data_IF_246918035395
#
_entry.id   IF_246918035395
#
_cell.length_a   1.000
_cell.length_b   1.000
_cell.length_c   1.000
_cell.angle_alpha   90.00
_cell.angle_beta   90.00
_cell.angle_gamma   90.00
#
_symmetry.space_group_name_H-M   'P 1'
#
loop_
_entity.id
_entity.type
_entity.pdbx_description
1 polymer ?
#
# COMPACT_ATOMS: atom_id res chain seq x y z
N UNK A 1 0.39 4.19 -23.93
CA UNK A 1 -0.76 4.13 -24.16
C UNK A 1 -1.36 3.09 -23.55
N UNK A 2 -2.20 2.53 -22.99
CA UNK A 2 -2.94 1.63 -21.43
C UNK A 2 -5.15 2.20 -22.11
N UNK A 3 -5.46 1.13 -22.94
CA UNK A 3 -7.15 1.48 -23.36
C UNK A 3 -7.03 2.78 -23.41
N UNK A 4 -6.40 3.06 -24.25
CA UNK A 4 -6.35 4.47 -24.96
C UNK A 4 -6.34 5.72 -24.32
N UNK A 5 -5.61 5.52 -22.94
CA UNK A 5 -5.49 6.51 -22.19
C UNK A 5 -3.49 6.50 -22.45
N UNK A 6 -2.81 7.82 -21.97
CA UNK A 6 -1.55 8.34 -22.28
C UNK A 6 -0.71 8.67 -21.28
N UNK A 7 0.20 8.14 -20.80
CA UNK A 7 0.84 9.30 -19.39
C UNK A 7 2.19 9.42 -19.87
N UNK A 8 3.17 10.93 -20.32
CA UNK A 8 4.09 10.68 -20.19
C UNK A 8 5.44 10.34 -19.75
N UNK A 9 6.30 9.93 -19.70
CA UNK A 9 7.83 9.52 -18.79
C UNK A 9 8.63 10.19 -19.41
N UNK A 10 9.42 10.98 -18.92
CA UNK A 10 10.56 11.89 -19.32
C UNK A 10 11.86 10.78 -18.90
N UNK A 11 12.66 10.99 -19.89
CA UNK A 11 13.96 9.98 -19.75
C UNK A 11 15.30 10.77 -19.06
N UNK A 12 15.12 11.63 -18.77
CA UNK A 12 15.97 12.72 -19.00
C UNK A 12 16.82 12.51 -20.20
N UNK A 13 17.01 12.85 -20.92
CA UNK A 13 17.87 12.20 -22.43
C UNK A 13 17.46 13.02 -23.15
N UNK A 14 18.55 13.75 -24.27
CA UNK A 14 17.99 15.20 -25.20
C UNK A 14 18.63 14.30 -26.31
N UNK A 15 18.15 14.62 -27.67
CA UNK A 15 18.90 14.21 -28.68
C UNK A 15 18.88 15.65 -29.70
N UNK A 16 18.99 15.48 -30.38
CA UNK A 16 18.17 16.56 -31.70
C UNK A 16 17.63 16.02 -32.42
N UNK A 17 16.67 16.81 -32.90
CA UNK A 17 15.05 16.35 -33.64
C UNK A 17 15.81 15.18 -34.78
N UNK A 18 16.93 15.76 -35.82
CA UNK A 18 17.13 14.97 -36.66
C UNK A 18 17.65 14.13 -36.76
N UNK A 19 18.47 13.65 -35.42
CA UNK A 19 19.02 12.37 -35.15
C UNK A 19 18.04 11.43 -34.47
N UNK A 20 16.24 11.74 -34.69
CA UNK A 20 15.52 10.45 -34.09
C UNK A 20 14.71 10.21 -34.94
N UNK A 21 14.78 8.58 -35.13
CA UNK A 21 13.91 7.97 -36.13
C UNK A 21 12.14 7.82 -35.47
N UNK A 22 11.15 8.57 -35.81
CA UNK A 22 10.32 8.30 -35.62
C UNK A 22 9.54 7.01 -35.73
N UNK A 23 9.67 6.01 -36.96
CA UNK A 23 9.52 4.99 -37.10
C UNK A 23 9.87 3.75 -36.05
N UNK A 24 10.90 4.13 -36.01
CA UNK A 24 11.93 2.84 -35.09
C UNK A 24 11.80 2.98 -33.81
N UNK A 25 11.56 4.45 -33.66
CA UNK A 25 11.60 5.24 -31.98
C UNK A 25 13.14 4.94 -31.49
N UNK A 26 13.88 5.12 -32.24
CA UNK A 26 15.52 5.01 -32.00
C UNK A 26 16.35 6.22 -32.41
N UNK A 27 17.64 6.25 -32.06
CA UNK A 27 18.58 7.35 -32.63
C UNK A 27 19.33 6.64 -33.75
N UNK A 28 19.16 7.74 -34.42
CA UNK A 28 19.93 7.12 -35.59
C UNK A 28 21.21 7.60 -35.43
N UNK A 29 21.82 6.06 -36.74
CA UNK A 29 23.57 5.87 -36.67
C UNK A 29 24.14 4.91 -35.88
N UNK A 30 25.03 4.35 -36.41
CA UNK A 30 25.94 3.28 -35.90
C UNK A 30 27.08 3.68 -35.04
N UNK A 31 26.89 4.95 -34.60
CA UNK A 31 27.97 5.56 -33.26
C UNK A 31 27.71 4.98 -32.26
N UNK A 32 28.82 4.76 -31.32
CA UNK A 32 29.08 4.31 -30.09
C UNK A 32 27.94 5.25 -28.84
N UNK A 33 28.02 6.45 -29.20
CA UNK A 33 26.41 7.28 -28.81
C UNK A 33 25.08 7.10 -28.96
N UNK A 34 24.97 6.21 -30.51
CA UNK A 34 23.81 6.23 -30.66
C UNK A 34 23.47 4.30 -30.34
N UNK A 35 24.01 3.61 -30.17
CA UNK A 35 24.37 2.61 -29.84
C UNK A 35 23.65 2.20 -27.97
N UNK A 36 24.63 3.51 -27.45
CA UNK A 36 24.68 3.71 -25.88
C UNK A 36 23.22 4.36 -25.54
N UNK A 37 22.63 5.17 -26.60
CA UNK A 37 21.38 5.91 -26.36
C UNK A 37 20.08 4.91 -26.58
N UNK A 38 20.15 4.33 -27.34
CA UNK A 38 19.45 3.07 -28.07
C UNK A 38 19.40 1.63 -26.55
N UNK A 39 20.18 1.43 -26.19
CA UNK A 39 20.25 0.15 -25.35
C UNK A 39 19.69 0.94 -24.05
N UNK A 40 19.77 2.37 -23.75
CA UNK A 40 19.56 2.84 -22.76
C UNK A 40 18.07 2.56 -22.77
N UNK A 41 17.25 3.46 -24.12
CA UNK A 41 16.05 3.07 -24.20
C UNK A 41 14.98 1.99 -24.30
N UNK A 42 16.16 0.68 -24.60
CA UNK A 42 15.90 -0.53 -24.45
C UNK A 42 15.53 -1.18 -23.08
N UNK A 43 16.57 -0.67 -21.75
CA UNK A 43 16.36 -0.98 -20.47
C UNK A 43 14.96 -0.16 -20.28
N UNK A 44 14.66 0.86 -20.33
CA UNK A 44 13.28 1.55 -20.14
C UNK A 44 12.41 0.91 -20.45
N UNK A 45 12.03 0.79 -21.49
CA UNK A 45 11.24 -0.62 -22.28
C UNK A 45 11.34 -1.74 -21.74
N UNK A 46 12.20 -2.30 -21.48
CA UNK A 46 12.33 -3.36 -20.33
C UNK A 46 11.86 -3.68 -19.17
N UNK A 47 12.06 -2.71 -18.27
CA UNK A 47 11.40 -1.80 -17.13
C UNK A 47 9.97 -2.09 -17.20
N UNK A 48 9.75 -0.85 -18.30
CA UNK A 48 8.39 -0.46 -18.53
C UNK A 48 7.61 -1.71 -18.40
N UNK A 49 8.02 -3.12 -19.12
CA UNK A 49 7.02 -4.36 -18.99
C UNK A 49 6.86 -5.07 -18.36
N UNK A 50 8.27 -5.27 -17.17
CA UNK A 50 8.29 -5.74 -16.27
C UNK A 50 7.83 -5.18 -14.91
N UNK A 51 7.85 -3.84 -15.09
CA UNK A 51 6.61 -3.20 -14.32
C UNK A 51 4.66 -3.51 -14.31
N UNK A 52 4.58 -3.37 -15.73
CA UNK A 52 3.33 -3.56 -16.23
C UNK A 52 2.86 -5.29 -15.92
N UNK A 53 3.63 -6.27 -15.52
CA UNK A 53 3.57 -7.31 -15.97
C UNK A 53 2.78 -7.60 -14.05
N UNK A 54 3.84 -6.90 -13.05
CA UNK A 54 3.74 -6.90 -11.85
C UNK A 54 2.56 -6.00 -11.48
N UNK A 55 2.48 -5.40 -12.35
CA UNK A 55 0.81 -4.40 -11.97
C UNK A 55 -0.57 -5.44 -12.16
N UNK A 56 -0.40 -5.82 -13.61
CA UNK A 56 -1.71 -6.80 -13.88
C UNK A 56 -1.56 -8.04 -13.06
N UNK A 57 -0.24 -8.23 -12.31
CA UNK A 57 -0.54 -9.57 -10.57
C UNK A 57 -1.35 -9.30 -9.67
N UNK A 58 -1.47 -7.74 -9.69
CA UNK A 58 -2.35 -7.18 -8.58
C UNK A 58 -3.53 -6.80 -8.69
N UNK A 59 -3.78 -6.11 -10.37
CA UNK A 59 -5.01 -5.46 -10.35
C UNK A 59 -5.51 -6.15 -12.41
N UNK A 60 -6.58 -5.88 -12.43
CA UNK A 60 -6.63 -6.15 -13.65
C UNK A 60 -7.07 -4.58 -14.81
N UNK A 61 -7.25 -3.39 -14.08
CA UNK A 61 -7.76 -1.75 -14.47
C UNK A 61 -6.07 -1.46 -14.23
N UNK A 62 -5.06 -2.07 -15.00
CA UNK A 62 -3.78 -1.05 -14.95
C UNK A 62 -3.63 0.12 -16.03
N UNK A 63 -3.71 1.33 -15.50
CA UNK A 63 -3.78 2.81 -15.41
C UNK A 63 -2.39 3.15 -15.87
N UNK A 64 -2.39 4.08 -17.20
CA UNK A 64 -0.95 4.71 -17.54
C UNK A 64 -0.25 5.24 -16.72
N UNK A 65 -0.97 6.32 -15.87
CA UNK A 65 -0.53 6.79 -14.71
C UNK A 65 -0.18 6.00 -13.46
N UNK A 66 -0.76 4.83 -13.40
CA UNK A 66 0.02 3.72 -11.98
C UNK A 66 1.68 2.99 -12.89
N UNK A 67 1.19 2.68 -13.88
CA UNK A 67 2.41 2.13 -14.78
C UNK A 67 3.73 3.09 -14.61
N UNK A 68 3.45 4.57 -15.09
CA UNK A 68 4.41 5.83 -14.76
C UNK A 68 4.95 6.28 -13.17
N UNK A 69 4.56 5.91 -12.72
CA UNK A 69 4.72 6.04 -10.99
C UNK A 69 5.63 4.84 -10.65
N UNK A 70 4.99 3.76 -11.25
CA UNK A 70 5.68 2.54 -11.07
C UNK A 70 6.78 1.94 -11.18
N UNK A 71 7.08 2.99 -12.58
CA UNK A 71 8.53 3.19 -13.12
C UNK A 71 9.29 4.37 -12.99
N UNK A 72 8.69 5.53 -11.77
CA UNK A 72 9.93 6.47 -11.94
C UNK A 72 10.27 6.00 -10.04
N UNK A 73 9.91 4.77 -9.61
CA UNK A 73 9.58 4.48 -8.43
C UNK A 73 9.23 5.65 -7.68
N UNK A 74 7.95 6.49 -8.29
CA UNK A 74 7.45 7.55 -7.36
C UNK A 74 6.20 6.34 -6.86
N UNK A 75 6.76 5.74 -5.68
CA UNK A 75 5.74 5.09 -4.55
C UNK A 75 4.60 6.19 -4.88
N UNK A 76 3.67 6.02 -5.05
CA UNK A 76 2.65 7.17 -4.62
C UNK A 76 1.83 7.13 -3.41
N UNK A 77 2.63 6.12 -2.74
CA UNK A 77 2.61 6.31 -1.28
C UNK A 77 3.87 5.60 -0.73
N UNK A 78 4.85 6.55 0.14
CA UNK A 78 5.66 6.45 1.24
C UNK A 78 4.96 5.22 1.66
N UNK A 79 6.07 3.94 1.67
CA UNK A 79 4.93 2.61 1.43
C UNK A 79 4.09 2.60 3.10
N UNK A 80 3.22 2.69 3.56
CA UNK A 80 2.07 3.42 4.41
C UNK A 80 2.61 2.26 5.50
N UNK A 81 2.39 2.32 6.80
CA UNK A 81 2.71 1.32 8.04
C UNK A 81 1.55 1.38 8.63
N UNK A 82 1.28 0.07 9.52
CA UNK A 82 0.02 -0.07 10.00
C UNK A 82 -0.16 1.08 11.22
N UNK A 83 1.10 1.25 11.85
CA UNK A 83 0.64 2.17 12.78
C UNK A 83 0.74 3.57 12.57
N UNK A 84 1.26 3.98 11.18
CA UNK A 84 1.20 5.15 10.66
C UNK A 84 -0.28 5.74 10.56
N UNK A 85 -1.00 4.81 9.76
CA UNK A 85 -2.42 4.99 9.39
C UNK A 85 -3.24 5.34 10.83
N UNK A 86 -2.92 4.46 11.41
CA UNK A 86 -3.93 4.14 12.65
C UNK A 86 -3.62 5.38 13.84
N UNK A 87 -2.20 6.11 13.70
CA UNK A 87 -1.67 7.52 14.42
C UNK A 87 -2.88 8.56 13.56
N UNK A 88 -3.24 8.37 12.44
CA UNK A 88 -3.35 9.59 11.51
C UNK A 88 -5.21 9.58 11.76
N UNK A 89 -5.15 8.50 12.25
CA UNK A 89 -6.71 8.06 12.36
C UNK A 89 -7.18 8.71 13.70
N UNK A 90 -6.31 8.03 14.66
CA UNK A 90 -6.03 8.97 16.26
C UNK A 90 -6.50 10.19 16.11
N UNK A 91 -5.31 10.62 15.48
CA UNK A 91 -5.26 12.14 15.63
C UNK A 91 -6.89 12.66 15.04
N UNK A 92 -6.98 12.69 14.15
CA UNK A 92 -8.31 12.56 13.46
C UNK A 92 -9.53 12.83 14.42
N UNK A 93 -9.62 11.66 15.41
CA UNK A 93 -10.44 11.51 16.04
C UNK A 93 -10.61 12.79 17.28
N UNK A 94 -8.86 12.57 17.75
CA UNK A 94 -8.73 13.45 18.76
C UNK A 94 -9.59 15.00 18.49
N UNK A 95 -8.93 15.62 17.03
CA UNK A 95 -9.33 16.70 16.73
C UNK A 95 -10.72 17.22 16.47
N UNK A 96 -11.74 15.82 17.11
CA UNK A 96 -13.16 16.16 16.81
C UNK A 96 -14.05 16.01 17.75
N UNK A 97 -13.33 16.07 19.16
CA UNK A 97 -13.76 15.61 20.67
C UNK A 97 -14.54 16.32 20.85
N UNK A 98 -15.61 16.30 21.51
CA UNK A 98 -17.01 17.21 21.61
C UNK A 98 -17.57 17.74 20.55
N UNK A 99 -17.45 17.60 19.16
CA UNK A 99 -17.62 17.74 18.05
C UNK A 99 -18.69 16.45 17.19
N UNK A 100 -17.88 15.63 16.68
CA UNK A 100 -18.26 14.30 16.27
C UNK A 100 -18.15 12.91 16.67
N UNK A 101 -17.08 13.50 18.07
CA UNK A 101 -16.52 11.86 18.42
C UNK A 101 -16.46 12.03 20.39
N UNK A 102 -16.25 11.23 20.79
CA UNK A 102 -16.42 10.97 22.42
C UNK A 102 -14.60 10.85 22.37
N UNK A 103 -14.62 11.28 23.73
CA UNK A 103 -13.16 11.04 24.33
C UNK A 103 -12.93 9.39 24.82
N UNK A 104 -13.95 8.84 24.84
CA UNK A 104 -14.28 7.31 24.94
C UNK A 104 -13.96 6.55 23.74
N UNK A 105 -14.40 7.32 22.63
CA UNK A 105 -14.09 6.50 21.03
C UNK A 105 -12.46 6.81 20.71
N UNK A 106 -12.10 7.99 21.07
CA UNK A 106 -10.63 7.99 20.65
C UNK A 106 -9.88 6.96 21.98
N UNK A 107 -10.12 6.98 22.77
CA UNK A 107 -9.42 6.17 23.88
C UNK A 107 -9.39 4.58 23.20
N UNK A 108 -10.34 3.90 22.51
CA UNK A 108 -10.97 2.76 22.44
C UNK A 108 -9.74 2.68 21.26
N UNK A 109 -9.59 3.28 19.94
CA UNK A 109 -8.95 3.63 18.72
C UNK A 109 -7.23 3.41 19.63
N UNK A 110 -6.80 4.47 20.82
CA UNK A 110 -5.60 4.52 20.65
C UNK A 110 -5.19 2.76 21.85
N UNK A 111 -5.82 2.66 22.42
CA UNK A 111 -5.70 1.41 23.14
C UNK A 111 -5.78 0.47 22.62
N UNK A 112 -6.58 -0.05 21.44
CA UNK A 112 -6.29 -0.78 20.21
C UNK A 112 -4.97 -0.85 19.34
N UNK A 113 -4.25 0.50 18.99
CA UNK A 113 -3.62 0.73 18.16
C UNK A 113 -2.05 0.03 19.02
N UNK A 114 -2.10 0.66 20.37
CA UNK A 114 -1.18 0.18 21.29
C UNK A 114 -0.76 -1.71 22.03
N UNK A 115 -1.96 -2.04 21.89
CA UNK A 115 -2.16 -3.76 21.65
C UNK A 115 -1.80 -4.22 20.56
N UNK A 116 -2.09 -3.54 19.49
CA UNK A 116 -1.41 -4.19 18.05
C UNK A 116 0.03 -3.86 18.04
N UNK A 117 0.35 -2.80 18.51
CA UNK A 117 1.87 -2.42 18.36
C UNK A 117 2.92 -3.57 19.44
N UNK A 118 2.30 -3.41 20.39
CA UNK A 118 2.63 -4.56 21.85
C UNK A 118 2.89 -6.06 21.13
N UNK A 119 1.92 -6.28 20.28
CA UNK A 119 1.76 -8.41 19.32
C UNK A 119 3.03 -7.82 18.70
N UNK A 120 2.88 -6.65 17.68
CA UNK A 120 4.24 -6.65 16.74
C UNK A 120 5.35 -6.55 17.19
N UNK A 121 5.40 -5.91 18.36
CA UNK A 121 7.11 -6.09 18.99
C UNK A 121 7.46 -7.52 19.32
N UNK A 122 6.44 -8.27 20.11
CA UNK A 122 7.08 -9.68 21.05
C UNK A 122 7.08 -10.68 20.11
N UNK A 123 5.81 -10.67 18.62
CA UNK A 123 5.97 -11.78 17.71
C UNK A 123 7.15 -11.27 16.40
N UNK A 124 7.01 -10.41 16.44
CA UNK A 124 7.89 -10.01 15.30
C UNK A 124 9.07 -9.49 14.89
N UNK A 125 9.52 -8.68 16.68
CA UNK A 125 10.63 -7.76 16.56
C UNK A 125 10.42 -6.20 16.40
N UNK A 126 9.30 -5.90 15.82
CA UNK A 126 9.34 -4.21 14.87
C UNK A 126 8.39 -3.60 15.81
N UNK A 127 8.65 -2.10 15.13
CA UNK A 127 7.70 -1.50 16.18
C UNK A 127 6.18 -1.33 15.03
N UNK A 128 6.57 -1.22 14.06
CA UNK A 128 5.45 -1.31 12.70
C UNK A 128 5.72 -2.13 11.17
N UNK A 129 4.98 -1.92 10.31
CA UNK A 129 4.77 -3.00 9.68
C UNK A 129 4.24 -2.36 8.29
N UNK A 130 4.63 -2.50 7.21
CA UNK A 130 3.88 -2.55 5.67
C UNK A 130 2.02 -2.76 6.04
N UNK A 131 1.46 -1.54 5.70
CA UNK A 131 -0.01 -1.98 5.46
C UNK A 131 0.03 -3.33 4.84
N UNK A 132 0.93 -3.77 3.68
CA UNK A 132 0.48 -5.01 2.60
C UNK A 132 0.83 -5.95 3.45
N UNK A 133 1.89 -6.22 4.46
CA UNK A 133 2.21 -6.95 4.98
C UNK A 133 1.07 -7.63 6.25
N UNK A 134 -0.20 -7.30 6.01
CA UNK A 134 -1.16 -7.41 6.85
C UNK A 134 -1.47 -8.77 6.21
N UNK A 135 -1.89 -10.30 6.46
CA UNK A 135 -2.49 -11.45 6.79
C UNK A 135 -3.62 -11.80 7.10
N UNK A 136 -3.69 -13.12 6.45
CA UNK A 136 -5.27 -13.74 7.39
C UNK A 136 -4.30 -14.13 9.12
N UNK A 137 -3.10 -14.90 7.80
CA UNK A 137 -2.39 -15.59 9.37
C UNK A 137 -2.43 -14.79 10.54
N UNK A 138 -1.55 -13.34 9.96
CA UNK A 138 -1.16 -12.33 11.32
C UNK A 138 -2.41 -12.20 12.03
N UNK A 139 -3.51 -11.74 11.01
CA UNK A 139 -4.60 -11.74 11.86
C UNK A 139 -5.38 -12.62 12.87
N UNK A 140 -4.63 -13.92 13.05
CA UNK A 140 -5.43 -15.07 13.64
C UNK A 140 -4.11 -15.16 14.39
N UNK A 141 -3.07 -14.70 14.48
CA UNK A 141 -2.02 -14.83 15.50
C UNK A 141 -2.58 -13.69 16.77
N UNK A 142 -2.51 -12.10 15.79
CA UNK A 142 -3.04 -11.53 16.93
C UNK A 142 -4.59 -11.66 17.36
N UNK A 143 -5.24 -12.47 17.21
CA UNK A 143 -6.59 -13.10 17.66
C UNK A 143 -6.14 -13.80 19.06
N UNK A 144 -5.46 -14.94 18.94
CA UNK A 144 -4.86 -15.73 19.50
C UNK A 144 -3.95 -14.94 20.98
N UNK A 145 -3.19 -14.07 20.36
CA UNK A 145 -2.40 -13.02 21.28
C UNK A 145 -3.20 -12.73 22.28
N UNK A 146 -4.55 -11.99 21.63
CA UNK A 146 -5.34 -10.99 22.67
C UNK A 146 -6.19 -11.86 23.69
N UNK A 147 -6.47 -13.21 23.17
CA UNK A 147 -7.19 -14.03 24.29
C UNK A 147 -5.90 -14.91 25.21
N UNK A 148 -5.01 -15.49 24.49
CA UNK A 148 -4.19 -16.18 25.30
C UNK A 148 -3.03 -15.37 26.50
N UNK A 149 -3.08 -14.45 25.77
CA UNK A 149 -2.24 -13.37 27.00
C UNK A 149 -2.66 -12.34 27.01
N UNK A 150 -3.15 -11.52 26.58
CA UNK A 150 -3.52 -10.05 26.93
C UNK A 150 -5.38 -10.49 28.66
N UNK A 151 -5.74 -11.95 27.96
CA UNK A 151 -6.91 -12.38 28.72
C UNK A 151 -8.20 -11.83 28.46
N UNK A 152 -8.37 -11.57 26.96
CA UNK A 152 -9.50 -10.92 26.13
C UNK A 152 -10.42 -11.80 26.28
N UNK A 153 -11.81 -11.28 26.94
CA UNK A 153 -12.69 -12.66 26.22
C UNK A 153 -12.79 -12.37 24.87
N UNK A 154 -13.84 -13.38 24.78
CA UNK A 154 -14.23 -13.06 23.13
C UNK A 154 -14.45 -12.06 22.46
N UNK A 155 -15.38 -11.24 23.32
CA UNK A 155 -16.19 -9.70 22.63
C UNK A 155 -15.16 -8.66 22.89
N UNK A 156 -14.63 -8.85 23.50
CA UNK A 156 -13.35 -7.62 23.82
C UNK A 156 -12.24 -8.03 22.67
N UNK A 157 -11.86 -9.09 22.35
CA UNK A 157 -11.06 -9.72 21.15
C UNK A 157 -11.28 -9.45 20.17
N UNK A 158 -12.39 -9.22 19.87
CA UNK A 158 -13.55 -9.41 18.81
C UNK A 158 -13.47 -7.38 18.53
N UNK A 159 -13.59 -6.64 19.63
CA UNK A 159 -13.80 -5.44 19.47
C UNK A 159 -11.99 -4.72 18.79
N UNK A 160 -11.28 -5.44 19.49
CA UNK A 160 -9.68 -4.81 18.84
C UNK A 160 -9.49 -5.75 17.80
N UNK A 161 -10.12 -6.93 16.96
CA UNK A 161 -10.12 -6.85 15.61
C UNK A 161 -10.82 -5.87 14.51
N UNK A 162 -12.16 -5.47 15.09
CA UNK A 162 -12.88 -4.64 14.70
C UNK A 162 -12.21 -3.52 14.33
N UNK A 163 -11.72 -2.81 15.06
CA UNK A 163 -10.64 -1.41 15.34
C UNK A 163 -9.29 -1.63 14.10
N UNK A 164 -8.62 -3.11 13.90
CA UNK A 164 -7.53 -3.50 12.77
C UNK A 164 -8.62 -3.14 11.45
N UNK A 165 -9.80 -4.30 11.50
CA UNK A 165 -10.52 -3.94 10.32
C UNK A 165 -10.77 -2.66 9.70
N UNK A 166 -11.06 -1.77 10.70
CA UNK A 166 -11.20 -0.27 10.04
C UNK A 166 -10.19 0.63 9.49
N UNK A 167 -9.24 -0.13 9.50
CA UNK A 167 -7.31 0.66 9.34
C UNK A 167 -7.19 -0.09 8.44
N UNK A 168 -7.39 -1.27 8.16
CA UNK A 168 -7.44 -1.84 6.56
C UNK A 168 -8.67 -1.47 5.53
N UNK A 169 -9.81 -0.91 6.13
CA UNK A 169 -10.88 -0.44 5.47
C UNK A 169 -10.23 0.90 4.58
N UNK A 170 -9.61 1.78 5.66
CA UNK A 170 -9.35 3.02 5.44
C UNK A 170 -7.78 3.02 3.83
N UNK A 171 -7.38 1.72 4.42
CA UNK A 171 -5.89 1.41 3.53
C UNK A 171 -6.92 1.42 2.21
N UNK A 172 -7.52 0.38 2.47
CA UNK A 172 -8.14 -0.32 0.52
C UNK A 172 -8.94 1.20 -0.08
N UNK A 173 -9.49 2.03 0.35
CA UNK A 173 -10.20 2.99 -0.05
C UNK A 173 -9.43 4.15 -0.51
N UNK A 174 -7.92 4.16 0.05
CA UNK A 174 -6.92 5.27 -0.66
C UNK A 174 -5.94 4.38 -1.36
N UNK A 175 -6.84 3.17 -1.69
CA UNK A 175 -5.57 2.61 -2.84
C UNK A 175 -4.42 2.27 -1.82
N UNK A 176 -4.10 1.83 -0.91
CA UNK A 176 -2.65 1.63 -0.26
C UNK A 176 -2.86 0.09 0.81
N UNK A 177 -3.98 -0.63 0.26
CA UNK A 177 -4.20 -2.17 -0.01
C UNK A 177 -5.18 -2.76 -0.49
N UNK A 178 -4.74 -3.32 -1.48
CA UNK A 178 -5.68 -4.20 -2.75
C UNK A 178 -6.98 -4.65 -2.57
N UNK A 179 -6.10 -5.85 -1.27
CA UNK A 179 -6.97 -6.91 -1.28
C UNK A 179 -7.54 -7.08 0.44
N UNK A 180 -8.81 -6.84 0.89
CA UNK A 180 -9.33 -6.56 2.46
C UNK A 180 -8.83 -8.45 2.95
N UNK A 181 -7.92 -8.07 4.09
CA UNK A 181 -7.28 -9.40 4.97
C UNK A 181 -7.77 -10.09 5.52
N UNK A 182 -9.27 -9.65 5.88
CA UNK A 182 -10.18 -10.24 6.60
C UNK A 182 -11.11 -11.17 5.90
N UNK A 183 -11.06 -10.89 4.89
CA UNK A 183 -12.38 -11.77 3.50
C UNK A 183 -12.26 -13.13 4.44
N UNK A 184 -13.51 -13.73 4.67
CA UNK A 184 -14.07 -15.03 5.66
C UNK A 184 -13.75 -15.02 7.17
N UNK A 185 -13.35 -13.34 7.67
CA UNK A 185 -13.33 -13.50 9.00
C UNK A 185 -14.88 -12.77 9.41
N UNK A 186 -15.20 -13.94 10.61
CA UNK A 186 -16.31 -12.86 11.26
C UNK A 186 -15.90 -12.17 12.35
N UNK A 187 -16.46 -11.46 12.46
CA UNK A 187 -16.24 -10.02 13.29
C UNK A 187 -17.76 -10.63 14.79
N UNK A 188 -18.54 -10.90 14.41
CA UNK A 188 -19.83 -11.20 15.47
C UNK A 188 -19.65 -11.25 16.43
N UNK A 189 -20.21 -10.22 17.50
CA UNK A 189 -20.36 -10.75 19.22
C UNK A 189 -20.86 -11.57 19.24
N UNK A 190 -20.76 -12.48 20.64
CA UNK A 190 -21.97 -13.21 21.05
C UNK A 190 -22.60 -12.67 22.03
N UNK A 191 -23.59 -13.43 21.94
CA UNK A 191 -24.75 -12.65 23.13
C UNK A 191 -24.39 -13.59 24.51
N UNK A 192 -24.04 -12.32 25.45
CA UNK A 192 -23.38 -12.87 26.67
C UNK A 192 -24.67 -12.96 27.57
#
# INVERSE_FOLDING_TARGET
NINGERADLQVKRYLKPEEWDATRYVMKGRSNEARIFNDYLEAVRIKAHKKYNELLSLTDDVTPQMLRDAILGVNTAKARTVIDIWEDHVNGLQKLIGKENTYATYQKYNTAKNHFKKFLQKYYRVNDISIKAIDYHMIQQYNMYLKTEMGCNYNTATKFLQNLKRITCISIRNGWLIKDPFVGISLSMKEV
#
